data_IF_943705032470
#
_entry.id   IF_943705032470
#
_cell.length_a   1.000
_cell.length_b   1.000
_cell.length_c   1.000
_cell.angle_alpha   90.00
_cell.angle_beta   90.00
_cell.angle_gamma   90.00
#
_symmetry.space_group_name_H-M   'P 1'
#
loop_
_entity.id
_entity.type
_entity.pdbx_description
1 polymer ?
#
# COMPACT_ATOMS: atom_id res chain seq x y z
N UNK A 1 29.34 -28.23 -21.01
CA UNK A 1 28.49 -26.94 -21.17
C UNK A 1 29.90 -26.37 -20.28
N UNK A 2 30.00 -25.40 -20.64
CA UNK A 2 30.93 -24.14 -20.08
C UNK A 2 30.27 -23.47 -19.32
N UNK A 3 29.90 -23.80 -17.74
CA UNK A 3 29.37 -22.15 -16.86
C UNK A 3 29.93 -21.52 -16.92
N UNK A 4 29.44 -19.75 -17.06
CA UNK A 4 29.40 -19.09 -16.65
C UNK A 4 30.15 -18.76 -15.50
N UNK A 5 31.49 -18.04 -15.16
CA UNK A 5 32.53 -18.19 -13.90
C UNK A 5 31.48 -17.26 -13.13
N UNK A 6 30.61 -16.17 -13.54
CA UNK A 6 29.85 -15.27 -12.15
C UNK A 6 29.07 -16.55 -10.85
N UNK A 7 28.17 -17.76 -12.07
CA UNK A 7 27.62 -18.76 -11.07
C UNK A 7 28.89 -19.06 -9.65
N UNK A 8 29.97 -19.48 -10.43
CA UNK A 8 31.02 -20.07 -9.45
C UNK A 8 31.74 -19.25 -8.18
N UNK A 9 31.19 -17.95 -8.13
CA UNK A 9 31.46 -16.58 -7.46
C UNK A 9 30.16 -16.30 -6.50
N UNK A 10 29.38 -17.30 -7.00
CA UNK A 10 28.08 -17.40 -5.63
C UNK A 10 26.46 -16.01 -6.41
N UNK A 11 26.80 -15.48 -7.80
CA UNK A 11 26.14 -15.04 -8.53
C UNK A 11 24.37 -16.12 -8.82
N UNK A 12 23.65 -15.62 -8.50
CA UNK A 12 21.99 -16.80 -8.55
C UNK A 12 21.82 -16.56 -10.22
N UNK A 13 22.20 -15.34 -10.80
CA UNK A 13 21.29 -14.92 -12.02
C UNK A 13 22.79 -13.95 -12.54
N UNK A 14 22.84 -14.75 -13.94
CA UNK A 14 23.96 -14.18 -14.62
C UNK A 14 23.64 -13.19 -15.60
N UNK A 15 23.47 -11.65 -15.37
CA UNK A 15 22.77 -10.71 -16.25
C UNK A 15 23.86 -9.25 -16.35
N UNK A 16 23.51 -8.25 -16.81
CA UNK A 16 24.27 -6.77 -16.86
C UNK A 16 24.93 -6.66 -15.53
N UNK A 17 25.68 -6.88 -14.58
CA UNK A 17 26.45 -6.60 -13.74
C UNK A 17 25.82 -5.28 -12.91
N UNK A 18 26.12 -4.29 -13.90
CA UNK A 18 24.96 -2.85 -13.17
C UNK A 18 23.51 -2.62 -13.37
N UNK A 19 22.93 -3.68 -13.55
CA UNK A 19 21.73 -4.04 -13.89
C UNK A 19 21.06 -3.29 -12.28
N UNK A 20 19.69 -2.61 -12.68
CA UNK A 20 18.82 -1.93 -11.83
C UNK A 20 18.12 -2.85 -11.03
N UNK A 21 18.11 -4.59 -11.74
CA UNK A 21 17.15 -5.38 -11.20
C UNK A 21 18.16 -6.71 -10.48
N UNK A 22 19.22 -6.25 -9.89
CA UNK A 22 20.28 -6.78 -9.51
C UNK A 22 20.14 -6.68 -7.64
N UNK A 23 19.97 -8.31 -7.22
CA UNK A 23 19.84 -7.93 -5.65
C UNK A 23 21.18 -7.21 -4.79
N UNK A 24 20.63 -7.35 -3.46
CA UNK A 24 21.77 -6.78 -3.02
C UNK A 24 22.96 -7.47 -2.54
N UNK A 25 22.87 -8.51 -3.29
CA UNK A 25 23.39 -9.71 -2.64
C UNK A 25 25.04 -9.82 -4.24
N UNK A 26 24.04 -9.86 -5.05
CA UNK A 26 24.90 -9.39 -6.32
C UNK A 26 25.93 -8.09 -6.46
N UNK A 27 24.91 -7.25 -5.85
CA UNK A 27 25.94 -5.60 -5.99
C UNK A 27 26.80 -6.15 -5.34
N UNK A 28 26.90 -6.46 -4.02
CA UNK A 28 27.94 -7.13 -2.77
C UNK A 28 28.83 -7.61 -3.47
N UNK A 29 28.34 -8.45 -4.50
CA UNK A 29 29.57 -9.47 -5.10
C UNK A 29 30.33 -8.52 -5.87
N UNK A 30 29.54 -7.84 -7.04
CA UNK A 30 30.46 -7.17 -7.93
C UNK A 30 31.35 -6.34 -7.39
N UNK A 31 31.13 -5.30 -6.19
CA UNK A 31 31.79 -4.78 -5.18
C UNK A 31 33.66 -5.49 -5.18
N UNK A 32 33.33 -6.75 -4.68
CA UNK A 32 33.82 -7.84 -4.10
C UNK A 32 35.12 -7.56 -5.74
N UNK A 33 34.21 -8.86 -6.50
CA UNK A 33 34.89 -9.21 -7.64
C UNK A 33 35.06 -8.17 -8.93
N UNK A 34 34.64 -6.90 -9.28
CA UNK A 34 34.39 -5.90 -9.92
C UNK A 34 34.84 -4.47 -9.56
N UNK A 35 35.62 -4.38 -8.55
CA UNK A 35 35.89 -3.26 -7.54
C UNK A 35 36.09 -1.97 -8.61
N UNK A 36 36.52 -1.89 -9.26
CA UNK A 36 36.69 -0.78 -10.50
C UNK A 36 35.87 -0.22 -11.12
N UNK A 37 34.82 -1.16 -11.77
CA UNK A 37 34.14 -1.53 -12.44
C UNK A 37 32.77 -0.70 -11.62
N UNK A 38 32.88 -1.42 -10.76
CA UNK A 38 31.60 -1.00 -9.65
C UNK A 38 31.97 0.80 -8.81
N UNK A 39 32.99 0.95 -8.70
CA UNK A 39 33.21 2.54 -8.58
C UNK A 39 32.76 3.40 -9.34
N UNK A 40 33.48 3.15 -10.88
CA UNK A 40 32.88 3.90 -12.26
C UNK A 40 31.76 3.89 -12.30
N UNK A 41 30.35 2.97 -12.21
CA UNK A 41 29.54 3.09 -12.33
C UNK A 41 28.55 3.96 -11.13
N UNK A 42 29.27 3.56 -9.85
CA UNK A 42 28.34 4.23 -8.69
C UNK A 42 29.14 5.78 -8.74
N UNK A 43 30.62 5.96 -9.25
CA UNK A 43 30.48 7.63 -9.75
C UNK A 43 29.78 8.26 -10.56
N UNK A 44 29.48 7.48 -11.75
CA UNK A 44 28.48 7.75 -12.68
C UNK A 44 27.17 8.26 -12.36
N UNK A 45 26.35 7.08 -11.70
CA UNK A 45 24.81 7.56 -10.84
C UNK A 45 25.04 8.90 -9.86
N UNK A 46 26.15 8.74 -8.96
CA UNK A 46 26.15 10.00 -8.59
C UNK A 46 26.44 11.54 -8.96
N UNK A 47 26.99 11.46 -10.26
CA UNK A 47 27.33 12.97 -11.19
C UNK A 47 25.65 12.39 -11.75
N UNK A 48 25.08 11.52 -12.24
CA UNK A 48 23.50 11.64 -12.36
C UNK A 48 22.44 12.55 -11.26
N UNK A 49 22.48 11.61 -10.22
CA UNK A 49 21.89 11.94 -9.30
C UNK A 49 22.30 13.58 -9.00
N UNK A 50 23.67 14.37 -8.97
CA UNK A 50 23.23 15.81 -8.75
C UNK A 50 23.04 16.38 -10.24
N UNK A 51 22.90 15.89 -11.05
CA UNK A 51 22.55 16.83 -12.56
C UNK A 51 20.68 16.88 -12.61
N UNK A 52 20.46 15.80 -11.58
CA UNK A 52 18.68 15.72 -11.40
C UNK A 52 17.96 16.23 -10.33
N UNK A 53 19.53 16.67 -9.48
CA UNK A 53 19.11 17.76 -8.62
C UNK A 53 18.58 16.97 -7.02
N UNK A 54 19.23 15.61 -6.70
CA UNK A 54 18.78 15.09 -5.57
C UNK A 54 19.70 15.48 -4.45
N UNK A 55 19.85 15.88 -3.27
CA UNK A 55 19.87 16.58 -2.00
C UNK A 55 20.87 15.79 -1.99
N UNK A 56 21.06 14.67 -1.42
CA UNK A 56 22.00 13.89 -1.15
C UNK A 56 22.31 12.18 -2.34
N UNK A 57 22.90 13.19 -3.07
CA UNK A 57 23.30 12.42 -4.47
C UNK A 57 24.17 10.51 -4.01
N UNK A 58 24.93 10.96 -2.89
CA UNK A 58 25.96 9.78 -2.33
C UNK A 58 24.64 8.52 -1.85
N UNK A 59 23.68 9.81 -0.90
CA UNK A 59 22.70 8.25 -0.48
C UNK A 59 21.66 8.00 -1.17
N UNK A 60 21.30 9.03 -2.19
CA UNK A 60 20.49 8.26 -2.98
C UNK A 60 20.97 6.83 -3.97
N UNK A 61 22.46 7.10 -3.79
CA UNK A 61 23.03 6.00 -4.91
C UNK A 61 23.07 4.80 -4.06
N UNK A 62 23.74 4.95 -2.90
CA UNK A 62 24.04 3.97 -1.71
C UNK A 62 22.84 3.01 -1.49
N UNK A 63 21.91 3.76 -0.69
CA UNK A 63 20.54 3.24 -0.49
C UNK A 63 19.19 2.44 -1.71
N UNK A 64 20.15 2.51 -3.33
CA UNK A 64 19.52 1.93 -4.28
C UNK A 64 18.10 2.72 -4.78
N UNK A 65 18.21 4.16 -4.04
CA UNK A 65 17.02 4.50 -4.92
C UNK A 65 17.25 5.24 -6.08
N UNK A 66 17.86 4.89 -7.08
CA UNK A 66 18.17 5.11 -8.62
C UNK A 66 17.99 3.66 -9.00
N UNK A 67 17.65 2.83 -8.32
CA UNK A 67 16.75 1.79 -9.31
C UNK A 67 15.24 1.82 -9.01
N UNK A 68 14.66 2.88 -8.31
CA UNK A 68 13.72 2.75 -8.37
C UNK A 68 12.05 3.33 -9.82
N UNK A 69 13.12 2.90 -10.89
CA UNK A 69 11.85 2.56 -11.96
C UNK A 69 11.65 1.12 -12.58
N UNK A 70 12.35 0.33 -11.62
CA UNK A 70 12.04 -1.24 -12.50
C UNK A 70 11.56 -1.84 -11.60
N UNK A 71 11.59 -1.52 -10.59
CA UNK A 71 10.43 -2.79 -9.98
C UNK A 71 9.60 -1.63 -8.45
N UNK A 72 8.51 -1.71 -7.75
CA UNK A 72 7.92 -1.37 -7.14
C UNK A 72 8.30 -0.20 -6.06
N UNK A 73 9.55 -0.19 -6.12
CA UNK A 73 10.25 1.20 -5.52
C UNK A 73 9.90 2.76 -5.98
N UNK A 74 10.38 2.42 -7.33
CA UNK A 74 10.66 3.44 -8.66
C UNK A 74 9.05 4.55 -8.54
N UNK A 75 7.91 3.49 -8.38
CA UNK A 75 6.87 3.94 -8.06
C UNK A 75 6.46 5.28 -6.71
N UNK A 76 6.75 4.45 -6.04
CA UNK A 76 7.12 5.22 -4.29
C UNK A 76 7.43 6.54 -4.23
N UNK A 77 8.33 6.68 -5.20
CA UNK A 77 8.55 8.34 -5.23
C UNK A 77 7.99 9.14 -6.14
N UNK A 78 7.28 8.73 -6.79
CA UNK A 78 6.21 9.74 -7.59
C UNK A 78 5.11 9.91 -7.26
N UNK A 79 4.98 9.64 -5.88
CA UNK A 79 3.29 10.13 -5.27
C UNK A 79 3.70 9.82 -3.83
N UNK A 80 3.26 11.19 -2.97
CA UNK A 80 3.12 10.87 -1.62
C UNK A 80 1.49 10.82 -1.13
N UNK A 81 0.69 10.52 -2.48
CA UNK A 81 -0.35 9.99 -2.18
C UNK A 81 -0.73 8.16 -2.69
N UNK A 82 0.56 7.61 -3.31
CA UNK A 82 0.42 6.34 -2.95
C UNK A 82 0.38 5.05 -1.58
N UNK A 83 -0.60 4.61 -1.62
CA UNK A 83 -0.58 3.57 -0.60
C UNK A 83 0.49 2.88 -0.43
N UNK A 84 1.35 2.72 0.79
CA UNK A 84 2.52 2.01 1.17
C UNK A 84 2.08 0.86 2.24
N UNK A 85 1.67 -0.29 1.69
CA UNK A 85 1.58 -1.38 2.93
C UNK A 85 2.60 -1.60 2.79
N UNK A 86 2.95 -2.10 3.96
CA UNK A 86 3.93 -3.82 4.81
C UNK A 86 3.16 -4.53 4.85
N UNK A 87 3.88 -5.81 4.78
CA UNK A 87 3.63 -6.96 4.69
C UNK A 87 3.89 -7.01 6.68
N UNK A 88 2.87 -7.29 7.65
CA UNK A 88 3.33 -7.97 9.13
C UNK A 88 3.46 -9.21 9.34
N UNK A 89 5.41 -8.82 9.44
CA UNK A 89 5.46 -10.32 9.61
C UNK A 89 5.39 -11.25 11.16
N UNK A 90 4.71 -10.35 12.16
CA UNK A 90 4.67 -10.76 13.00
C UNK A 90 3.19 -11.23 13.40
N UNK A 91 2.25 -11.06 12.34
CA UNK A 91 1.09 -11.37 11.91
C UNK A 91 0.37 -12.14 10.74
N UNK A 92 -0.30 -13.57 10.89
CA UNK A 92 -0.68 -13.79 9.90
C UNK A 92 -2.01 -12.88 9.45
N UNK A 93 -1.99 -12.56 8.05
CA UNK A 93 -2.75 -11.68 7.20
C UNK A 93 -3.13 -10.67 7.91
N UNK A 94 -2.22 -9.56 8.46
CA UNK A 94 -2.25 -8.69 8.58
C UNK A 94 -1.22 -7.62 7.67
N UNK A 95 -1.75 -6.40 7.27
CA UNK A 95 -1.33 -5.48 6.55
C UNK A 95 -1.08 -4.25 7.09
N UNK A 96 -0.09 -3.32 7.09
CA UNK A 96 0.10 -1.52 7.14
C UNK A 96 -0.16 -0.66 6.15
N UNK A 97 -1.59 -0.29 6.35
CA UNK A 97 -1.34 1.16 5.29
C UNK A 97 -1.32 2.22 5.74
N UNK A 98 -0.36 3.16 5.21
CA UNK A 98 -0.39 3.97 5.53
C UNK A 98 -1.44 5.12 4.58
N UNK A 99 -2.03 6.09 5.97
CA UNK A 99 -2.74 7.23 5.87
C UNK A 99 -2.12 8.50 5.64
N UNK A 100 -3.34 9.89 4.95
CA UNK A 100 -2.78 10.79 4.87
C UNK A 100 -3.52 12.00 5.83
N UNK A 101 -4.07 11.59 6.55
CA UNK A 101 -4.76 11.99 8.10
C UNK A 101 -5.31 11.21 8.81
N UNK A 102 -5.47 11.64 10.07
CA UNK A 102 -5.68 10.45 11.49
C UNK A 102 -6.30 9.60 11.08
N UNK A 103 -6.49 8.22 11.95
CA UNK A 103 -7.63 7.25 12.19
C UNK A 103 -8.72 7.93 12.52
N UNK A 104 -9.86 7.80 12.01
CA UNK A 104 -10.80 8.78 12.07
C UNK A 104 -12.14 7.79 12.26
N UNK A 105 -13.44 8.24 12.54
CA UNK A 105 -15.04 7.60 12.64
C UNK A 105 -14.83 7.73 11.11
N UNK A 106 -15.16 8.49 10.09
CA UNK A 106 -14.67 8.38 8.71
C UNK A 106 -14.17 7.40 8.23
N UNK A 107 -13.20 6.88 8.75
CA UNK A 107 -11.89 6.12 7.61
C UNK A 107 -13.15 4.65 8.27
N UNK A 108 -13.62 4.71 9.84
CA UNK A 108 -14.09 3.33 10.30
C UNK A 108 -15.46 2.98 9.86
N UNK A 109 -16.30 4.23 9.42
CA UNK A 109 -17.36 3.92 8.87
C UNK A 109 -17.63 3.71 7.33
N UNK A 110 -16.26 4.12 6.54
CA UNK A 110 -15.68 3.28 4.96
C UNK A 110 -16.17 1.65 4.99
N UNK A 111 -15.88 0.86 6.73
CA UNK A 111 -15.67 0.11 6.82
C UNK A 111 -17.11 -0.79 6.48
N UNK A 112 -18.31 -0.07 6.98
CA UNK A 112 -19.78 -0.65 6.83
C UNK A 112 -19.98 -1.58 5.47
N UNK A 113 -19.64 -1.23 4.48
CA UNK A 113 -20.34 -2.54 3.41
C UNK A 113 -19.74 -3.37 3.79
N UNK A 114 -18.85 -3.65 4.83
CA UNK A 114 -17.99 -5.57 4.67
C UNK A 114 -19.13 -5.80 5.98
N UNK A 115 -19.55 -5.26 6.76
CA UNK A 115 -20.35 -5.63 7.72
C UNK A 115 -20.94 -5.08 9.03
N UNK A 116 -20.74 -5.44 9.95
CA UNK A 116 -21.11 -4.50 11.18
C UNK A 116 -19.84 -4.42 11.80
N UNK A 117 -20.16 -2.71 11.81
CA UNK A 117 -18.61 -2.55 12.33
C UNK A 117 -19.27 -2.11 14.38
N UNK A 118 -18.22 -2.82 14.74
CA UNK A 118 -18.12 -2.66 16.14
C UNK A 118 -16.78 -2.82 17.29
N UNK A 119 -16.70 -1.22 17.21
CA UNK A 119 -15.61 -0.53 18.41
C UNK A 119 -15.59 -0.90 19.93
N UNK A 120 -16.86 -1.65 20.66
CA UNK A 120 -16.88 -2.21 21.55
C UNK A 120 -16.63 -3.77 21.73
N UNK A 121 -15.79 -4.21 20.68
CA UNK A 121 -15.67 -5.61 20.61
C UNK A 121 -13.98 -5.88 20.63
N UNK A 122 -13.21 -4.40 20.21
CA UNK A 122 -12.00 -4.46 20.47
C UNK A 122 -11.19 -3.81 21.44
N UNK A 123 -9.77 -4.26 21.41
CA UNK A 123 -9.26 -4.12 22.38
C UNK A 123 -8.95 -2.45 22.62
N UNK A 124 -9.98 -1.51 23.60
CA UNK A 124 -9.59 -0.58 23.80
C UNK A 124 -8.14 0.44 23.55
N UNK A 125 -7.57 -0.25 24.75
CA UNK A 125 -5.90 0.59 24.79
C UNK A 125 -5.52 0.13 23.64
N UNK A 126 -5.52 0.10 22.60
CA UNK A 126 -4.75 0.05 21.03
C UNK A 126 -6.03 0.62 19.77
N UNK A 127 -7.22 1.02 20.66
CA UNK A 127 -8.15 2.09 19.44
C UNK A 127 -9.11 0.90 18.48
N UNK A 128 -8.50 -0.30 18.87
CA UNK A 128 -9.20 -1.16 17.96
C UNK A 128 -10.61 -1.69 17.24
N UNK A 129 -11.11 -1.54 16.76
CA UNK A 129 -12.12 -1.94 15.61
C UNK A 129 -12.30 -2.69 15.15
N UNK A 130 -13.67 -4.15 15.37
CA UNK A 130 -13.51 -5.33 14.97
C UNK A 130 -15.23 -4.92 13.80
N UNK A 131 -14.75 -5.63 12.61
CA UNK A 131 -15.85 -5.81 11.67
C UNK A 131 -16.57 -7.38 11.52
N UNK A 132 -17.82 -6.97 12.05
CA UNK A 132 -18.01 -8.52 11.94
C UNK A 132 -18.87 -8.72 10.59
N UNK A 133 -18.66 -9.83 9.66
CA UNK A 133 -19.88 -10.42 8.86
C UNK A 133 -20.94 -10.43 8.83
N UNK A 134 -21.58 -9.41 8.22
CA UNK A 134 -23.29 -8.89 8.04
C UNK A 134 -24.00 -10.42 8.00
N UNK A 135 -23.69 -11.48 7.77
CA UNK A 135 -24.40 -12.60 7.61
C UNK A 135 -24.05 -13.39 8.74
N UNK A 136 -23.06 -13.43 9.29
CA UNK A 136 -22.33 -15.14 9.99
C UNK A 136 -22.27 -14.02 11.41
N UNK A 137 -22.33 -12.62 11.74
CA UNK A 137 -21.76 -11.71 12.75
C UNK A 137 -20.14 -12.32 12.99
N UNK A 138 -19.69 -13.25 12.56
CA UNK A 138 -18.30 -13.42 13.01
C UNK A 138 -17.22 -12.37 12.85
N UNK A 139 -16.21 -12.50 13.23
CA UNK A 139 -15.15 -11.05 13.15
C UNK A 139 -14.52 -11.74 11.66
N UNK A 140 -14.39 -10.41 10.86
CA UNK A 140 -13.66 -10.86 9.34
C UNK A 140 -12.40 -9.97 9.53
N UNK A 141 -12.51 -8.34 9.73
CA UNK A 141 -11.69 -7.93 10.22
C UNK A 141 -11.04 -7.06 11.52
N UNK A 142 -9.78 -6.93 11.86
CA UNK A 142 -9.33 -6.10 12.89
C UNK A 142 -8.75 -4.86 12.09
N UNK A 143 -8.93 -3.13 12.78
CA UNK A 143 -8.61 -1.92 12.10
C UNK A 143 -7.83 -1.50 13.77
N UNK A 144 -6.67 -1.16 13.63
CA UNK A 144 -5.96 -0.57 14.62
C UNK A 144 -5.49 0.44 14.10
N UNK A 145 -5.24 1.76 14.77
CA UNK A 145 -4.43 2.67 15.07
C UNK A 145 -2.98 2.34 14.84
N UNK A 146 -1.97 2.47 13.89
CA UNK A 146 -1.21 1.95 14.28
C UNK A 146 0.33 3.16 13.67
N UNK A 147 1.00 3.45 14.80
CA UNK A 147 2.50 4.56 14.74
C UNK A 147 4.16 3.63 13.94
N UNK A 148 4.36 3.98 13.15
CA UNK A 148 5.60 3.40 12.80
C UNK A 148 6.63 4.49 12.41
N UNK A 149 7.67 4.09 12.59
CA UNK A 149 8.71 5.60 11.74
C UNK A 149 8.94 5.37 10.54
N UNK A 150 8.36 6.66 10.10
CA UNK A 150 8.39 6.92 8.75
C UNK A 150 7.26 7.15 7.97
N UNK A 151 6.00 7.00 9.11
CA UNK A 151 4.30 7.47 8.82
C UNK A 151 3.88 8.18 10.24
N UNK A 152 3.42 9.25 9.77
CA UNK A 152 2.75 10.23 10.35
C UNK A 152 1.65 9.40 11.23
N UNK A 153 0.80 9.08 10.49
CA UNK A 153 -0.77 8.17 10.30
C UNK A 153 -0.27 7.15 9.60
N UNK A 154 -1.27 5.49 10.13
CA UNK A 154 -1.17 4.37 9.72
C UNK A 154 -2.47 3.48 10.17
N UNK A 155 -2.73 2.37 9.65
CA UNK A 155 -3.65 1.61 10.14
C UNK A 155 -2.95 0.36 10.09
N UNK A 156 -2.81 -0.52 11.06
CA UNK A 156 -2.97 -1.99 10.85
C UNK A 156 -4.66 -2.65 10.12
N UNK A 157 -4.37 -3.35 9.63
CA UNK A 157 -5.51 -3.97 9.15
C UNK A 157 -5.20 -5.89 9.32
N UNK A 158 -6.09 -6.66 9.85
CA UNK A 158 -6.02 -8.10 10.10
C UNK A 158 -7.29 -8.45 9.31
N UNK A 159 -7.35 -9.27 8.37
CA UNK A 159 -8.30 -10.42 7.94
C UNK A 159 -8.32 -11.14 8.80
N UNK A 160 -9.82 -12.25 9.08
CA UNK A 160 -9.90 -12.81 9.94
C UNK A 160 -10.94 -14.02 9.46
N UNK A 161 -10.99 -15.17 9.80
CA UNK A 161 -12.07 -16.07 9.85
C UNK A 161 -12.54 -15.78 8.37
N UNK A 162 -12.29 -16.01 7.39
CA UNK A 162 -12.02 -15.66 6.21
C UNK A 162 -12.05 -16.61 5.29
N UNK A 163 -12.51 -17.16 4.31
CA UNK A 163 -11.13 -18.41 3.41
C UNK A 163 -10.30 -18.12 1.95
N UNK A 164 -10.86 -16.69 1.82
CA UNK A 164 -10.33 -15.51 0.94
C UNK A 164 -9.77 -14.41 1.12
N UNK A 165 -8.34 -14.52 2.09
CA UNK A 165 -7.77 -12.88 2.45
C UNK A 165 -7.66 -12.06 1.59
N UNK A 166 -6.73 -12.68 0.72
CA UNK A 166 -6.40 -11.57 -0.91
C UNK A 166 -7.18 -10.98 -1.39
N UNK A 167 -8.55 -11.49 -1.76
CA UNK A 167 -10.01 -10.80 -2.16
C UNK A 167 -10.52 -9.77 -0.88
N UNK A 168 -10.27 -10.21 0.53
CA UNK A 168 -10.82 -9.46 1.80
C UNK A 168 -9.91 -8.00 1.62
N UNK A 169 -8.32 -8.26 1.73
CA UNK A 169 -7.34 -7.19 1.48
C UNK A 169 -7.46 -6.46 0.56
N UNK A 170 -7.82 -6.98 -0.97
CA UNK A 170 -8.00 -6.34 -2.12
C UNK A 170 -8.81 -5.16 -1.96
N UNK A 171 -9.84 -5.89 -1.03
CA UNK A 171 -11.51 -4.49 -0.99
C UNK A 171 -10.67 -4.04 0.01
N UNK A 172 -10.07 -4.31 1.22
CA UNK A 172 -9.74 -3.13 2.44
C UNK A 172 -8.67 -1.94 1.59
N UNK A 173 -7.55 -2.66 0.57
CA UNK A 173 -7.15 -1.62 0.25
C UNK A 173 -8.08 -0.56 -0.51
N UNK A 174 -8.90 -0.85 -1.04
CA UNK A 174 -10.09 0.34 -2.14
C UNK A 174 -10.71 0.97 -1.34
N UNK A 175 -11.12 0.72 -0.04
CA UNK A 175 -11.24 1.75 0.72
C UNK A 175 -10.49 2.33 1.29
N UNK A 176 -9.21 1.91 2.07
CA UNK A 176 -8.33 3.06 2.31
C UNK A 176 -7.52 4.19 1.25
N UNK A 177 -7.78 3.70 0.15
CA UNK A 177 -6.98 4.61 -1.06
C UNK A 177 -8.77 5.58 -1.32
N UNK A 178 -9.71 5.26 -1.68
CA UNK A 178 -11.01 6.07 -1.37
C UNK A 178 -10.90 6.92 0.10
N UNK A 179 -10.34 6.45 1.14
CA UNK A 179 -9.83 7.58 2.14
C UNK A 179 -9.08 8.27 2.27
N UNK A 180 -7.80 8.05 1.40
CA UNK A 180 -6.82 8.94 1.29
C UNK A 180 -6.96 9.65 -0.13
N UNK A 181 -7.54 9.40 -0.85
CA UNK A 181 -7.67 10.55 -2.13
C UNK A 181 -9.00 11.11 -2.21
N UNK A 182 -10.17 10.73 -1.65
CA UNK A 182 -11.63 10.88 -2.05
C UNK A 182 -11.54 12.56 -2.28
N UNK A 183 -12.45 12.78 -3.05
CA UNK A 183 -12.43 14.12 -3.75
C UNK A 183 -13.81 15.06 -3.18
N UNK A 184 -14.46 14.07 -2.57
CA UNK A 184 -16.10 14.04 -2.36
C UNK A 184 -16.81 14.27 -3.52
N UNK A 185 -16.47 13.60 -4.71
CA UNK A 185 -17.47 13.47 -5.85
C UNK A 185 -18.67 12.66 -5.49
N UNK A 186 -20.01 12.91 -5.64
CA UNK A 186 -21.06 12.45 -5.72
C UNK A 186 -21.70 11.23 -6.26
N UNK A 187 -20.34 10.38 -6.64
CA UNK A 187 -20.45 9.35 -7.83
C UNK A 187 -20.83 7.83 -6.45
N UNK A 188 -20.64 8.06 -5.39
CA UNK A 188 -20.64 6.87 -4.63
C UNK A 188 -22.09 6.75 -4.14
N UNK A 189 -22.44 7.78 -4.20
CA UNK A 189 -23.47 8.52 -3.65
C UNK A 189 -24.73 8.30 -4.63
N UNK A 190 -24.82 8.35 -5.78
CA UNK A 190 -25.30 8.16 -7.08
C UNK A 190 -25.39 6.99 -6.90
N UNK A 191 -24.64 6.00 -6.56
CA UNK A 191 -24.53 4.57 -7.21
C UNK A 191 -25.16 3.73 -5.52
N UNK A 192 -25.41 4.03 -4.96
CA UNK A 192 -25.89 3.95 -3.71
C UNK A 192 -27.85 3.63 -3.66
N UNK A 193 -28.10 2.37 -4.28
CA UNK A 193 -29.55 2.16 -4.38
C UNK A 193 -30.49 2.22 -3.39
N UNK A 194 -29.77 2.30 -2.02
CA UNK A 194 -30.56 2.50 -1.06
C UNK A 194 -30.27 3.76 -0.13
N UNK A 195 -29.74 4.39 -0.55
CA UNK A 195 -29.58 5.75 -0.43
C UNK A 195 -29.25 6.04 1.40
N UNK A 196 -27.91 5.15 1.42
CA UNK A 196 -26.89 4.66 2.62
C UNK A 196 -25.73 5.54 2.60
N UNK A 197 -25.55 6.14 1.59
CA UNK A 197 -23.93 7.20 1.49
C UNK A 197 -24.65 8.22 1.25
N UNK A 198 -23.98 9.41 2.02
CA UNK A 198 -23.83 10.91 2.09
C UNK A 198 -22.43 11.09 1.94
N UNK A 199 -22.94 12.17 0.99
CA UNK A 199 -21.07 13.23 1.13
C UNK A 199 -21.16 14.63 0.93
N UNK A 200 -21.38 14.95 1.46
CA UNK A 200 -20.94 16.67 1.99
C UNK A 200 -19.88 17.12 1.93
N UNK A 201 -19.38 18.34 2.70
CA UNK A 201 -18.15 19.60 3.24
C UNK A 201 -17.60 18.66 4.36
N UNK A 202 -18.51 17.98 5.49
CA UNK A 202 -17.69 17.47 6.22
C UNK A 202 -17.17 15.82 6.24
N UNK A 203 -17.67 15.43 5.14
CA UNK A 203 -16.77 13.72 5.09
C UNK A 203 -18.03 12.81 3.86
N UNK A 204 -17.29 11.72 4.04
CA UNK A 204 -17.96 10.63 3.50
C UNK A 204 -18.81 9.73 4.15
N UNK A 205 -19.92 9.57 4.54
CA UNK A 205 -20.35 9.02 5.65
C UNK A 205 -21.48 7.73 4.93
N UNK A 206 -21.11 6.06 5.85
CA UNK A 206 -22.62 5.47 5.53
C UNK A 206 -23.29 5.11 6.40
N UNK A 207 -24.62 5.40 6.41
CA UNK A 207 -25.53 5.03 7.56
C UNK A 207 -25.54 3.37 7.58
N UNK A 208 -25.13 3.06 8.89
CA UNK A 208 -25.30 1.35 8.72
C UNK A 208 -26.56 0.88 9.39
N UNK A 209 -27.39 1.31 9.25
CA UNK A 209 -28.83 0.86 9.40
C UNK A 209 -29.40 0.63 7.99
N UNK A 210 -29.22 1.66 6.79
CA UNK A 210 -29.22 1.62 5.71
C UNK A 210 -28.69 0.86 4.18
N UNK A 211 -27.54 0.43 5.26
CA UNK A 211 -26.26 -0.66 4.55
C UNK A 211 -26.83 -1.90 4.00
N UNK A 212 -27.24 -2.09 2.88
CA UNK A 212 -27.09 -3.68 2.83
C UNK A 212 -25.64 -4.40 2.52
N UNK A 213 -24.67 -4.27 2.34
CA UNK A 213 -23.55 -4.69 2.47
C UNK A 213 -23.48 -5.33 1.06
N UNK A 214 -24.26 -4.77 -0.23
CA UNK A 214 -23.86 -5.10 -1.34
C UNK A 214 -22.59 -4.87 -2.35
N UNK A 215 -21.87 -3.71 -1.52
CA UNK A 215 -20.04 -3.84 -2.00
C UNK A 215 -20.27 -2.94 -3.10
N UNK A 216 -21.49 -2.05 -3.99
CA UNK A 216 -21.45 -1.91 -5.19
C UNK A 216 -20.34 -0.37 -5.23
N UNK A 217 -20.49 0.16 -4.08
CA UNK A 217 -19.40 1.22 -3.64
C UNK A 217 -17.98 1.10 -3.41
N UNK A 218 -17.40 -0.22 -3.89
CA UNK A 218 -15.98 -0.25 -4.16
C UNK A 218 -15.78 -1.35 -5.37
N UNK A 219 -16.75 -2.08 -5.78
CA UNK A 219 -16.71 -3.15 -6.74
C UNK A 219 -17.71 -2.85 -8.43
N UNK A 220 -17.62 -1.86 -8.17
CA UNK A 220 -18.89 -0.84 -9.67
C UNK A 220 -17.45 -1.21 -10.37
N UNK A 221 -18.17 -1.49 -11.79
CA UNK A 221 -17.34 -1.24 -13.00
C UNK A 221 -16.96 -0.11 -13.30
N UNK A 222 -17.56 1.05 -13.14
CA UNK A 222 -17.17 2.38 -13.52
C UNK A 222 -16.25 3.01 -12.24
N UNK A 223 -15.70 2.55 -11.59
CA UNK A 223 -15.23 2.73 -10.00
C UNK A 223 -13.79 2.05 -10.17
N UNK A 224 -12.84 3.03 -10.31
CA UNK A 224 -12.19 1.92 -10.32
C UNK A 224 -10.84 2.23 -9.00
N UNK A 225 -10.84 0.84 -8.89
CA UNK A 225 -10.76 0.36 -6.99
C UNK A 225 -11.64 0.96 -6.30
N UNK A 226 -12.89 0.93 -6.45
CA UNK A 226 -13.83 1.77 -5.96
C UNK A 226 -13.80 3.23 -5.35
N UNK A 227 -12.81 3.70 -6.44
CA UNK A 227 -12.88 5.11 -6.36
C UNK A 227 -12.65 5.81 -7.80
N UNK A 228 -13.64 6.62 -8.27
CA UNK A 228 -13.45 7.58 -9.88
C UNK A 228 -11.91 8.11 -9.52
N UNK A 229 -11.26 8.44 -8.50
CA UNK A 229 -9.77 9.15 -8.98
C UNK A 229 -8.67 8.23 -8.43
N UNK A 230 -8.98 6.98 -8.21
CA UNK A 230 -7.90 6.19 -8.25
C UNK A 230 -7.08 5.93 -9.69
N UNK A 231 -8.26 6.11 -10.51
CA UNK A 231 -7.87 5.91 -11.83
C UNK A 231 -6.74 6.94 -12.13
N UNK A 232 -6.41 8.22 -12.09
CA UNK A 232 -5.45 9.51 -11.88
C UNK A 232 -4.19 8.87 -11.28
N UNK A 233 -4.44 8.28 -10.06
CA UNK A 233 -3.08 8.13 -8.91
C UNK A 233 -2.52 7.06 -9.50
N UNK A 234 -3.09 6.27 -10.23
CA UNK A 234 -2.42 5.34 -10.99
C UNK A 234 -1.37 5.84 -11.98
N UNK A 235 -1.94 6.64 -12.82
CA UNK A 235 -1.56 7.07 -13.84
C UNK A 235 0.10 8.07 -13.99
N UNK A 236 0.03 8.59 -12.72
CA UNK A 236 1.19 9.87 -12.75
C UNK A 236 2.61 9.05 -11.81
#
# INVERSE_FOLDING_TARGET
>A
MDFNDAYRLGYDRVGCWCCPNNNSRAQFLSKIYMPEQSKRWRDFLIGFAQKIGKPDPEVYVDTGKWKARQGGNGLASASDVKIKFTNCTSEDHAKIYRLIRPFDDELVGMFVPFGRVAPELGKKLLHEVIVLDSKTNVPILSLQPYSQDGYEYAVKVRTMNVADHENLQRMVSYQIRKFNACRKGLKCESLCRVGAITINNFGYFIDPQKCVHCKTCMTAKYLDGGCMMDKYLRTK
#
